data_IF_570024465945
#
_entry.id   IF_570024465945
#
_cell.length_a   1.000
_cell.length_b   1.000
_cell.length_c   1.000
_cell.angle_alpha   90.00
_cell.angle_beta   90.00
_cell.angle_gamma   90.00
#
_symmetry.space_group_name_H-M   'P 1'
#
loop_
_entity.id
_entity.type
_entity.pdbx_description
1 polymer ?
#
# COMPACT_ATOMS: atom_id res chain seq x y z
N UNK A 1 -23.04 -0.64 32.55
CA UNK A 1 -23.42 -0.98 30.92
C UNK A 1 -21.54 -0.27 30.41
N UNK A 2 -20.67 -1.08 30.92
CA UNK A 2 -19.37 -0.61 30.62
C UNK A 2 -18.36 -1.47 29.67
N UNK A 3 -19.41 -2.17 29.05
CA UNK A 3 -18.37 -3.35 27.61
C UNK A 3 -18.38 -3.06 26.59
N UNK A 4 -18.70 -1.37 25.99
CA UNK A 4 -18.61 -1.50 24.68
C UNK A 4 -17.52 -0.18 24.28
N UNK A 5 -16.48 0.41 25.86
CA UNK A 5 -15.54 1.08 25.47
C UNK A 5 -13.79 0.60 25.31
N UNK A 6 -13.90 -0.84 25.54
CA UNK A 6 -12.37 -1.44 25.64
C UNK A 6 -12.35 -2.11 24.39
N UNK A 7 -13.11 -2.43 23.39
CA UNK A 7 -13.10 -2.96 21.56
C UNK A 7 -12.40 -1.33 20.89
N UNK A 8 -12.94 -0.40 21.04
CA UNK A 8 -12.11 0.57 20.11
C UNK A 8 -11.05 0.94 20.22
N UNK A 9 -10.63 0.77 21.50
CA UNK A 9 -9.41 1.20 21.72
C UNK A 9 -8.08 0.40 21.04
N UNK A 10 -8.58 -0.90 21.37
CA UNK A 10 -7.92 -1.82 20.29
C UNK A 10 -7.79 -1.71 19.25
N UNK A 11 -9.05 -1.30 18.45
CA UNK A 11 -9.03 -1.18 16.87
C UNK A 11 -7.86 -0.13 16.37
N UNK A 12 -8.09 0.96 17.40
CA UNK A 12 -7.37 2.73 16.63
C UNK A 12 -6.06 1.73 17.30
N UNK A 13 -5.63 1.41 18.12
CA UNK A 13 -4.30 1.08 18.53
C UNK A 13 -3.58 -0.65 17.09
N UNK A 14 -4.63 -0.82 16.28
CA UNK A 14 -3.96 -1.41 15.12
C UNK A 14 -4.25 -1.08 14.16
N UNK A 15 -4.92 -0.16 13.71
CA UNK A 15 -4.67 0.82 12.18
C UNK A 15 -3.74 1.75 12.55
N UNK A 16 -3.73 2.20 13.95
CA UNK A 16 -2.25 3.25 13.86
C UNK A 16 -0.75 2.96 14.10
N UNK A 17 -0.64 1.67 13.94
CA UNK A 17 0.79 1.58 13.86
C UNK A 17 0.51 0.99 12.26
N UNK A 18 0.01 1.28 11.68
CA UNK A 18 0.17 1.17 9.93
C UNK A 18 0.40 2.55 9.68
N UNK A 19 -0.74 3.46 9.75
CA UNK A 19 -0.68 4.54 9.55
C UNK A 19 0.58 5.41 10.01
N UNK A 20 0.81 5.09 11.16
CA UNK A 20 2.50 5.33 11.71
C UNK A 20 3.54 5.16 10.71
N UNK A 21 3.25 4.02 10.12
CA UNK A 21 4.84 3.44 8.94
C UNK A 21 4.26 3.99 7.35
N UNK A 22 3.03 4.70 7.44
CA UNK A 22 2.98 5.33 5.89
C UNK A 22 3.45 6.24 6.22
N UNK A 23 2.92 7.59 7.55
CA UNK A 23 3.39 8.52 7.58
C UNK A 23 5.31 8.48 7.65
N UNK A 24 6.12 7.28 8.40
CA UNK A 24 7.28 7.25 8.35
C UNK A 24 7.71 7.44 6.97
N UNK A 25 7.00 6.76 6.24
CA UNK A 25 7.78 6.47 4.50
C UNK A 25 7.49 8.14 3.76
N UNK A 26 7.04 8.83 4.06
CA UNK A 26 6.03 9.88 4.00
C UNK A 26 7.36 10.67 3.83
N UNK A 27 7.96 10.47 4.73
CA UNK A 27 9.27 11.78 5.81
C UNK A 27 10.36 11.30 4.54
N UNK A 28 10.86 10.43 3.96
CA UNK A 28 11.98 10.15 2.82
C UNK A 28 11.14 11.60 1.42
N UNK A 29 11.95 12.22 0.97
CA UNK A 29 11.63 13.64 0.72
C UNK A 29 11.22 13.59 -1.06
N UNK A 30 11.92 12.59 -1.13
CA UNK A 30 11.69 11.75 -2.73
C UNK A 30 10.41 10.54 -2.80
N UNK A 31 9.54 10.18 -1.76
CA UNK A 31 8.47 9.86 -1.54
C UNK A 31 7.28 10.75 -1.53
N UNK A 32 6.44 10.49 -2.49
CA UNK A 32 5.22 11.72 -2.61
C UNK A 32 4.11 10.69 -1.94
N UNK A 33 3.93 9.84 -2.36
CA UNK A 33 2.78 9.09 -1.59
C UNK A 33 2.77 7.09 -1.19
N UNK A 34 2.30 7.47 -0.51
CA UNK A 34 1.93 5.51 -0.33
C UNK A 34 0.64 5.15 0.12
N UNK A 35 0.32 3.69 -0.16
CA UNK A 35 -1.04 2.96 0.02
C UNK A 35 -1.04 1.66 0.14
N UNK A 36 -1.38 1.27 1.03
CA UNK A 36 -1.55 -0.09 1.40
C UNK A 36 -3.05 -0.71 0.67
N UNK A 37 -2.99 -1.77 0.66
CA UNK A 37 -4.11 -2.53 0.03
C UNK A 37 -4.53 -3.97 0.40
N UNK A 38 -5.65 -4.46 0.61
CA UNK A 38 -5.61 -5.96 0.23
C UNK A 38 -5.76 -6.97 -1.10
N UNK A 39 -5.91 -7.87 -0.96
CA UNK A 39 -6.15 -7.90 -2.50
C UNK A 39 -7.66 -8.38 -3.06
N UNK A 40 -8.71 -7.68 -2.10
CA UNK A 40 -9.99 -7.77 -2.95
C UNK A 40 -9.68 -5.91 -2.88
N UNK A 41 -8.78 -5.23 -3.27
CA UNK A 41 -8.59 -3.59 -3.39
C UNK A 41 -9.29 -2.81 -2.55
N UNK A 42 -9.66 -3.47 -1.40
CA UNK A 42 -10.27 -2.34 -0.14
C UNK A 42 -8.82 -1.78 0.39
N UNK A 43 -8.71 -0.51 0.86
CA UNK A 43 -7.88 0.19 0.87
C UNK A 43 -7.02 0.45 2.88
N UNK A 44 -6.63 -0.11 3.09
CA UNK A 44 -6.04 -0.02 4.38
C UNK A 44 -5.82 0.94 5.27
N UNK A 45 -4.86 1.86 4.16
CA UNK A 45 -3.86 3.51 4.84
C UNK A 45 -3.84 3.74 3.37
N UNK A 46 -3.52 5.43 3.18
CA UNK A 46 -2.91 5.63 1.71
C UNK A 46 -2.57 7.16 2.88
N UNK A 47 -1.69 7.39 2.05
CA UNK A 47 -0.93 9.17 2.22
C UNK A 47 -0.60 9.55 1.33
N UNK A 48 -0.55 11.11 0.98
CA UNK A 48 -0.12 11.83 -0.11
C UNK A 48 -0.74 11.49 -1.45
N UNK A 49 -0.22 11.10 -2.58
CA UNK A 49 -0.57 11.53 -3.70
C UNK A 49 -1.20 10.03 -4.19
N UNK A 50 -1.33 9.44 -3.37
CA UNK A 50 -2.38 8.06 -3.52
C UNK A 50 -3.70 7.99 -3.02
N UNK A 51 -4.62 8.21 -3.37
CA UNK A 51 -5.71 8.08 -2.63
C UNK A 51 -6.63 6.73 -2.66
N UNK A 52 -7.72 6.37 -2.23
CA UNK A 52 -8.77 5.41 -2.22
C UNK A 52 -9.01 4.90 -3.47
N UNK A 53 -9.21 5.57 -4.49
CA UNK A 53 -9.40 4.99 -5.77
C UNK A 53 -8.43 3.64 -6.54
N UNK A 54 -7.15 4.54 -5.58
CA UNK A 54 -6.17 3.65 -6.69
C UNK A 54 -6.30 2.02 -6.10
N UNK A 55 -6.56 2.03 -5.02
CA UNK A 55 -6.27 0.58 -4.26
C UNK A 55 -7.06 -0.40 -4.70
N UNK A 56 -8.28 -0.57 -5.86
CA UNK A 56 -8.60 -1.83 -6.75
C UNK A 56 -7.79 -1.75 -7.48
N UNK A 57 -6.85 -1.09 -8.50
CA UNK A 57 -5.72 -1.07 -9.34
C UNK A 57 -4.52 -1.36 -9.21
N UNK A 58 -4.21 -1.16 -7.66
CA UNK A 58 -2.80 -1.35 -7.14
C UNK A 58 -3.16 -2.87 -6.80
N UNK A 59 -3.99 -3.19 -6.39
CA UNK A 59 -4.19 -4.69 -5.50
C UNK A 59 -4.07 -5.45 -6.88
N UNK A 60 -4.24 -5.45 -8.31
CA UNK A 60 -4.65 -6.22 -9.29
C UNK A 60 -3.21 -6.27 -10.01
N UNK A 61 -2.30 -5.44 -9.84
CA UNK A 61 -1.06 -5.14 -10.95
C UNK A 61 -0.34 -6.23 -10.76
N UNK A 62 0.45 -6.69 -9.31
CA UNK A 62 0.66 -7.64 -8.67
C UNK A 62 0.52 -8.57 -9.21
N UNK A 63 -1.25 -9.02 -9.28
CA UNK A 63 -1.59 -10.39 -9.54
C UNK A 63 -1.22 -10.92 -10.57
N UNK A 64 -1.03 -9.95 -11.83
CA UNK A 64 -1.46 -9.73 -13.49
C UNK A 64 0.11 -10.43 -13.08
N UNK A 65 1.12 -9.48 -13.11
CA UNK A 65 2.84 -9.46 -12.93
C UNK A 65 3.70 -10.91 -12.53
N UNK A 66 2.67 -11.97 -11.61
CA UNK A 66 3.25 -12.75 -10.90
C UNK A 66 2.57 -13.93 -11.78
N UNK A 67 1.52 -13.76 -12.98
CA UNK A 67 1.26 -15.47 -13.85
C UNK A 67 2.51 -14.87 -15.01
N UNK A 68 3.47 -13.84 -14.85
CA UNK A 68 4.68 -14.24 -15.83
C UNK A 68 6.00 -14.56 -15.33
N UNK A 69 5.95 -14.78 -13.97
CA UNK A 69 7.14 -16.07 -13.74
C UNK A 69 6.38 -17.44 -13.11
N UNK A 70 7.20 -18.23 -13.37
CA UNK A 70 7.25 -19.78 -12.76
C UNK A 70 7.00 -20.24 -11.32
N UNK A 71 8.12 -19.57 -10.76
CA UNK A 71 7.74 -19.15 -9.44
C UNK A 71 7.10 -18.89 -8.69
N UNK A 72 6.91 -19.29 -7.87
CA UNK A 72 5.43 -18.78 -7.38
C UNK A 72 6.58 -17.73 -5.65
N UNK A 73 7.37 -18.11 -5.44
CA UNK A 73 8.55 -17.38 -4.43
C UNK A 73 8.87 -16.19 -5.20
N UNK A 74 8.98 -15.67 -6.51
CA UNK A 74 9.74 -14.88 -7.10
C UNK A 74 8.54 -13.21 -7.53
N UNK A 75 8.56 -12.70 -6.44
CA UNK A 75 6.71 -12.06 -6.25
C UNK A 75 7.81 -10.54 -7.00
N UNK A 76 6.80 -10.32 -8.26
CA UNK A 76 7.93 -9.29 -8.61
C UNK A 76 7.07 -7.99 -8.49
N UNK A 77 8.50 -6.85 -8.40
CA UNK A 77 7.86 -5.45 -8.72
C UNK A 77 7.17 -4.85 -9.96
N UNK A 78 6.10 -3.97 -9.62
CA UNK A 78 5.15 -3.64 -11.00
C UNK A 78 5.95 -2.27 -11.05
N UNK A 79 6.49 -1.37 -12.04
CA UNK A 79 6.98 0.15 -11.84
C UNK A 79 5.89 0.70 -12.97
N UNK A 80 5.37 1.61 -12.38
CA UNK A 80 4.44 2.77 -13.42
C UNK A 80 5.35 3.97 -13.44
N UNK A 81 5.97 4.35 -14.73
CA UNK A 81 6.97 4.84 -14.53
C UNK A 81 6.56 6.68 -15.69
N UNK A 82 6.77 7.85 -15.35
CA UNK A 82 6.01 8.88 -16.08
C UNK A 82 6.68 9.96 -16.12
N UNK A 83 6.68 10.98 -16.39
CA UNK A 83 7.52 12.18 -16.11
C UNK A 83 7.22 12.80 -14.53
N UNK A 84 6.12 12.62 -14.18
CA UNK A 84 6.00 13.03 -12.50
C UNK A 84 6.40 12.13 -11.83
N UNK A 85 7.19 10.73 -11.98
CA UNK A 85 7.76 10.00 -10.60
C UNK A 85 7.29 8.73 -11.38
N UNK A 86 7.50 7.76 -10.69
CA UNK A 86 7.43 6.31 -10.88
C UNK A 86 6.70 5.75 -9.01
N UNK A 87 5.77 5.11 -9.68
CA UNK A 87 4.99 3.98 -9.04
C UNK A 87 5.33 2.61 -8.69
N UNK A 88 5.82 2.52 -7.40
CA UNK A 88 6.33 1.10 -7.48
C UNK A 88 5.36 0.46 -6.77
N UNK A 89 4.60 -0.99 -6.91
CA UNK A 89 3.68 -1.61 -6.48
C UNK A 89 4.30 -2.93 -6.15
N UNK A 90 4.33 -3.30 -4.89
CA UNK A 90 4.86 -4.98 -4.39
C UNK A 90 3.71 -5.63 -3.49
N UNK A 91 3.56 -6.86 -3.91
CA UNK A 91 2.30 -7.49 -3.39
C UNK A 91 3.32 -8.36 -2.13
N UNK A 92 2.82 -8.58 -0.95
CA UNK A 92 3.13 -9.37 -0.15
C UNK A 92 2.67 -10.01 0.62
N UNK A 93 1.90 -11.53 0.39
CA UNK A 93 1.38 -12.26 0.98
C UNK A 93 -0.09 -12.08 0.21
N UNK A 94 -1.42 -11.13 1.34
CA UNK A 94 -2.22 -10.70 0.95
C UNK A 94 -2.81 -9.46 1.22
N UNK A 95 -1.53 -8.64 1.44
CA UNK A 95 -0.96 -7.28 1.16
C UNK A 95 -0.39 -6.53 -0.10
N UNK A 96 -1.07 -5.51 -0.93
CA UNK A 96 -0.20 -5.09 -1.66
C UNK A 96 0.14 -3.50 -1.29
N UNK A 97 1.23 -2.73 -1.36
CA UNK A 97 2.12 -1.85 -1.18
C UNK A 97 2.22 -1.02 -2.46
N UNK A 98 2.00 0.18 -2.69
CA UNK A 98 2.47 1.35 -3.98
C UNK A 98 2.72 2.27 -3.17
N UNK A 99 4.76 2.68 -3.93
CA UNK A 99 5.15 4.01 -3.17
C UNK A 99 5.26 5.08 -4.44
N UNK A 100 4.66 6.07 -4.55
CA UNK A 100 4.96 6.98 -5.44
C UNK A 100 6.18 7.70 -5.21
N UNK A 101 6.94 7.80 -5.91
CA UNK A 101 8.44 8.39 -5.67
C UNK A 101 8.59 9.39 -7.13
N UNK A 102 9.15 10.44 -7.07
CA UNK A 102 9.38 11.25 -7.20
C UNK A 102 10.54 11.60 -8.30
N UNK A 103 10.77 11.29 -9.99
CA UNK A 103 11.82 11.18 -10.44
C UNK A 103 12.97 12.89 -9.89
N UNK A 104 13.95 12.34 -9.72
CA UNK A 104 14.98 13.63 -9.56
C UNK A 104 15.88 14.18 -10.74
#
# INVERSE_FOLDING_TARGET
MCVNHVTGAAEEMMEAALEQHLEDTMKNPSVVGVLCTDSQGLNLGCCGSLSDEHAGVISILPQYAGKLTMDPTDVPVVCLESDSGTVMIQKHDRLTVAVHKMSS
#
